data_IF_460970863566
#
_entry.id   IF_460970863566
#
_cell.length_a   1.000
_cell.length_b   1.000
_cell.length_c   1.000
_cell.angle_alpha   90.00
_cell.angle_beta   90.00
_cell.angle_gamma   90.00
#
_symmetry.space_group_name_H-M   'P 1'
#
loop_
_entity.id
_entity.type
_entity.pdbx_description
1 polymer ?
#
# COMPACT_ATOMS: atom_id res chain seq x y z
N UNK A 1 -24.63 7.95 13.77
CA UNK A 1 -25.59 7.41 14.21
C UNK A 1 -25.93 8.55 15.63
N UNK A 2 -24.69 8.73 16.11
CA UNK A 2 -25.07 9.09 17.42
C UNK A 2 -24.66 10.89 17.35
N UNK A 3 -25.63 11.50 18.00
CA UNK A 3 -25.68 12.75 18.19
C UNK A 3 -24.24 13.43 18.66
N UNK A 4 -23.71 14.58 17.64
CA UNK A 4 -22.75 15.35 17.98
C UNK A 4 -22.55 16.15 19.86
N UNK A 5 -24.46 16.73 19.85
CA UNK A 5 -24.06 17.36 21.48
C UNK A 5 -24.07 16.57 22.08
N UNK A 6 -24.89 14.89 22.00
CA UNK A 6 -24.65 13.91 22.73
C UNK A 6 -23.57 13.22 23.19
N UNK A 7 -22.94 13.25 22.13
CA UNK A 7 -21.31 12.20 22.27
C UNK A 7 -20.56 13.78 22.80
N UNK A 8 -20.63 14.67 22.71
CA UNK A 8 -19.44 15.45 23.01
C UNK A 8 -19.84 15.74 24.54
N UNK A 9 -20.85 15.73 25.34
CA UNK A 9 -21.52 15.52 26.56
C UNK A 9 -21.09 14.42 27.66
N UNK A 10 -20.93 13.13 26.76
CA UNK A 10 -20.31 11.55 27.13
C UNK A 10 -18.44 11.86 27.04
N UNK A 11 -17.96 12.81 26.12
CA UNK A 11 -16.99 12.74 25.88
C UNK A 11 -16.58 14.64 27.28
N UNK A 12 -16.83 14.49 27.43
CA UNK A 12 -16.67 15.49 28.89
C UNK A 12 -16.97 14.74 30.34
N UNK A 13 -18.02 13.98 30.38
CA UNK A 13 -18.24 13.09 31.59
C UNK A 13 -16.97 12.26 31.52
N UNK A 14 -16.59 11.42 30.50
CA UNK A 14 -15.36 10.83 30.64
C UNK A 14 -13.85 11.22 31.00
N UNK A 15 -13.88 12.24 30.22
CA UNK A 15 -12.72 13.61 30.75
C UNK A 15 -12.88 13.59 32.60
N UNK A 16 -13.95 14.22 33.12
CA UNK A 16 -14.37 14.30 34.47
C UNK A 16 -13.99 13.56 35.24
N UNK A 17 -14.08 12.16 34.96
CA UNK A 17 -14.16 10.88 35.55
C UNK A 17 -12.64 10.25 35.51
N UNK A 18 -11.69 11.12 34.64
CA UNK A 18 -10.09 10.84 34.06
C UNK A 18 -10.01 9.88 33.22
N UNK A 19 -10.75 9.96 32.23
CA UNK A 19 -9.99 9.68 30.64
C UNK A 19 -9.00 10.46 30.35
N UNK A 20 -7.78 9.85 29.80
CA UNK A 20 -7.08 10.58 29.11
C UNK A 20 -6.99 10.50 27.99
N UNK A 21 -7.47 9.46 27.01
CA UNK A 21 -7.70 9.08 25.68
C UNK A 21 -9.25 8.89 25.58
N UNK A 22 -10.00 9.39 24.55
CA UNK A 22 -10.97 9.50 23.65
C UNK A 22 -10.78 8.75 22.17
N UNK A 23 -11.62 7.33 22.75
CA UNK A 23 -11.60 7.14 21.00
C UNK A 23 -12.77 7.19 21.02
N UNK A 24 -13.13 6.90 19.04
CA UNK A 24 -14.10 7.49 18.39
C UNK A 24 -14.00 6.89 17.15
N UNK A 25 -15.17 5.61 17.65
CA UNK A 25 -15.55 4.73 16.55
C UNK A 25 -16.22 4.61 15.39
N UNK A 26 -16.07 4.56 14.61
CA UNK A 26 -16.58 4.57 13.16
C UNK A 26 -16.82 2.72 13.33
N UNK A 27 -17.61 2.36 13.96
CA UNK A 27 -18.06 0.62 14.40
C UNK A 27 -18.57 0.33 13.36
N UNK A 28 -19.18 0.35 12.56
CA UNK A 28 -19.88 0.10 11.08
C UNK A 28 -19.53 0.02 10.08
N UNK A 29 -17.81 1.00 9.74
CA UNK A 29 -17.41 1.43 8.58
C UNK A 29 -18.07 1.76 7.81
N UNK A 30 -19.06 2.60 8.32
CA UNK A 30 -20.13 3.18 7.39
C UNK A 30 -19.31 4.76 7.08
N UNK A 31 -19.17 5.56 7.92
CA UNK A 31 -18.54 7.12 7.49
C UNK A 31 -17.93 7.37 6.44
N UNK A 32 -18.48 8.51 5.64
CA UNK A 32 -18.01 9.12 4.44
C UNK A 32 -16.29 10.23 5.33
N UNK A 33 -15.83 10.61 4.38
CA UNK A 33 -14.19 10.63 5.48
C UNK A 33 -14.48 12.10 5.57
N UNK A 34 -15.28 12.75 5.13
CA UNK A 34 -15.41 14.26 5.35
C UNK A 34 -16.42 14.08 6.38
N UNK A 35 -16.94 13.07 6.73
CA UNK A 35 -18.58 13.19 7.71
C UNK A 35 -17.53 12.77 8.90
N UNK A 36 -16.86 11.63 8.78
CA UNK A 36 -15.86 11.20 10.02
C UNK A 36 -15.13 12.53 10.31
N UNK A 37 -14.39 12.82 9.91
CA UNK A 37 -13.34 14.32 9.68
C UNK A 37 -14.74 15.65 10.57
N UNK A 38 -15.43 15.89 10.05
CA UNK A 38 -16.03 16.72 10.39
C UNK A 38 -16.85 16.52 12.29
N UNK A 39 -17.04 15.25 12.57
CA UNK A 39 -17.69 14.63 14.11
C UNK A 39 -15.94 15.24 14.71
N UNK A 40 -14.93 14.30 14.14
CA UNK A 40 -13.69 14.68 14.98
C UNK A 40 -13.67 16.44 15.20
N UNK A 41 -13.68 16.86 13.99
CA UNK A 41 -13.55 18.55 14.54
C UNK A 41 -14.53 19.26 15.38
N UNK A 42 -15.64 18.87 15.46
CA UNK A 42 -16.77 18.96 16.33
C UNK A 42 -16.72 18.81 17.81
N UNK A 43 -16.09 17.44 17.81
CA UNK A 43 -15.44 17.01 19.11
C UNK A 43 -14.71 18.40 19.63
N UNK A 44 -12.95 18.35 18.66
CA UNK A 44 -12.33 19.22 19.23
C UNK A 44 -12.71 20.48 19.55
N UNK A 45 -13.42 21.36 19.04
CA UNK A 45 -13.92 22.81 19.26
C UNK A 45 -15.05 22.66 20.66
N UNK A 46 -15.83 21.71 20.28
CA UNK A 46 -16.77 21.78 21.31
C UNK A 46 -16.96 20.83 23.00
N UNK A 47 -16.14 19.83 22.61
CA UNK A 47 -15.64 19.39 24.39
C UNK A 47 -15.08 20.32 25.19
N UNK A 48 -15.87 20.54 26.18
CA UNK A 48 -14.94 21.36 27.40
C UNK A 48 -13.79 20.03 28.46
N UNK A 49 -12.56 20.55 28.26
CA UNK A 49 -11.58 19.95 28.80
C UNK A 49 -11.11 19.25 27.87
N UNK A 50 -11.31 19.16 26.41
CA UNK A 50 -10.33 18.56 25.69
C UNK A 50 -8.92 18.61 25.44
N UNK A 51 -8.60 19.65 26.28
CA UNK A 51 -7.14 19.69 26.37
C UNK A 51 -6.22 18.64 27.00
N UNK A 52 -7.35 17.95 28.12
CA UNK A 52 -6.98 16.91 29.19
C UNK A 52 -6.54 15.65 28.40
N UNK A 53 -7.59 15.64 27.00
CA UNK A 53 -7.06 13.86 26.78
C UNK A 53 -7.23 14.01 24.99
N UNK A 54 -6.67 13.18 24.83
CA UNK A 54 -6.14 13.09 23.42
C UNK A 54 -6.90 12.46 22.68
N UNK A 55 -7.75 12.71 21.42
CA UNK A 55 -8.53 12.17 20.51
C UNK A 55 -7.88 11.12 19.56
N UNK A 56 -8.75 9.91 19.58
CA UNK A 56 -8.55 8.62 19.06
C UNK A 56 -9.34 8.58 18.11
N UNK A 57 -8.83 8.28 16.95
CA UNK A 57 -9.74 7.34 15.75
C UNK A 57 -9.80 5.92 15.69
N UNK A 58 -10.76 4.51 15.63
CA UNK A 58 -11.04 3.29 15.69
C UNK A 58 -11.87 3.48 13.78
N UNK A 59 -11.36 3.04 13.27
CA UNK A 59 -11.74 2.60 11.85
C UNK A 59 -12.20 2.01 11.67
N UNK A 60 -13.48 0.92 11.22
CA UNK A 60 -13.54 -0.07 10.52
C UNK A 60 -13.40 -0.09 9.09
N UNK A 61 -13.65 -0.88 7.77
CA UNK A 61 -13.41 -0.92 7.10
C UNK A 61 -14.34 -1.66 5.58
N UNK A 62 -15.78 -1.83 6.94
CA UNK A 62 -16.70 -2.37 5.69
C UNK A 62 -17.25 -1.41 4.82
N UNK A 63 -16.86 -0.55 4.23
CA UNK A 63 -17.04 0.03 2.77
C UNK A 63 -15.64 0.51 1.88
N UNK A 64 -14.49 -0.09 3.07
CA UNK A 64 -13.10 0.26 2.16
C UNK A 64 -12.41 1.94 2.56
N UNK A 65 -13.08 2.40 3.36
CA UNK A 65 -12.47 3.73 3.74
C UNK A 65 -11.79 3.87 5.35
N UNK A 66 -11.64 2.81 5.90
CA UNK A 66 -10.70 2.73 7.54
C UNK A 66 -10.13 3.58 7.31
N UNK A 67 -8.69 3.40 6.45
CA UNK A 67 -7.23 4.66 6.44
C UNK A 67 -7.65 5.84 5.78
N UNK A 68 -8.81 6.30 5.14
CA UNK A 68 -9.37 7.38 4.62
C UNK A 68 -9.85 8.31 5.72
N UNK A 69 -10.66 7.63 6.69
CA UNK A 69 -11.51 7.71 7.47
C UNK A 69 -10.80 8.50 8.71
N UNK A 70 -10.03 8.00 9.48
CA UNK A 70 -8.72 7.93 10.50
C UNK A 70 -7.57 9.07 9.69
N UNK A 71 -7.28 8.95 8.47
CA UNK A 71 -6.62 10.50 8.25
C UNK A 71 -7.41 11.31 8.13
N UNK A 72 -8.94 11.80 7.93
CA UNK A 72 -9.47 12.41 8.02
C UNK A 72 -9.97 13.24 9.54
N UNK A 73 -9.79 11.87 10.31
CA UNK A 73 -9.88 12.35 12.00
C UNK A 73 -8.76 12.97 12.41
N UNK A 74 -7.25 12.78 11.84
CA UNK A 74 -6.20 12.74 12.63
C UNK A 74 -6.08 14.85 11.66
N UNK A 75 -6.30 14.84 10.75
CA UNK A 75 -6.43 16.11 9.86
C UNK A 75 -7.39 17.13 10.54
N UNK A 76 -8.41 16.83 11.49
CA UNK A 76 -9.52 17.42 11.76
C UNK A 76 -9.21 17.80 13.66
N UNK A 77 -8.29 16.99 14.22
CA UNK A 77 -7.97 17.26 15.60
C UNK A 77 -7.10 15.46 16.41
N UNK A 78 -7.79 14.83 15.76
CA UNK A 78 -7.50 13.39 16.59
C UNK A 78 -5.69 13.42 16.31
N UNK A 79 -5.47 12.89 17.46
CA UNK A 79 -3.69 12.84 17.81
C UNK A 79 -3.18 11.23 17.89
N UNK A 80 -4.17 10.11 18.29
CA UNK A 80 -3.74 8.75 17.84
C UNK A 80 -5.08 8.47 16.84
N UNK A 81 -4.35 7.26 16.54
CA UNK A 81 -5.15 6.32 15.23
C UNK A 81 -4.90 4.72 16.04
N UNK A 82 -6.05 4.04 16.07
CA UNK A 82 -5.78 2.61 16.30
C UNK A 82 -6.05 1.93 14.71
N UNK A 83 -4.95 1.09 14.73
CA UNK A 83 -4.43 0.20 13.54
C UNK A 83 -4.39 -0.95 13.59
N UNK A 84 -4.48 -1.76 12.85
CA UNK A 84 -3.48 -3.26 12.83
C UNK A 84 -3.04 -3.55 11.69
N UNK A 85 -2.08 -4.50 11.94
CA UNK A 85 -1.26 -5.05 10.74
C UNK A 85 -2.13 -5.58 10.05
N UNK A 86 -1.96 -5.47 8.26
CA UNK A 86 -2.56 -5.92 7.64
C UNK A 86 -4.19 -5.37 7.39
N UNK A 87 -4.57 -4.42 8.23
CA UNK A 87 -6.09 -3.78 8.68
C UNK A 87 -6.94 -5.37 9.39
N UNK A 88 -6.44 -6.04 9.99
CA UNK A 88 -6.67 -7.32 10.44
C UNK A 88 -7.83 -6.54 11.15
N UNK A 89 -9.18 -7.27 11.86
CA UNK A 89 -9.90 -7.50 12.72
C UNK A 89 -11.54 -7.52 12.20
N UNK A 90 -12.32 -7.93 12.88
CA UNK A 90 -13.68 -7.83 12.22
C UNK A 90 -14.44 -7.47 11.18
N UNK A 91 -15.11 -8.52 10.68
CA UNK A 91 -15.67 -8.37 9.32
C UNK A 91 -14.46 -8.21 8.25
N UNK A 92 -14.85 -7.16 7.92
CA UNK A 92 -13.91 -6.20 6.79
C UNK A 92 -12.09 -5.78 7.17
N UNK A 93 -12.68 -5.89 8.57
CA UNK A 93 -11.06 -5.44 9.23
C UNK A 93 -10.99 -4.21 9.64
N UNK A 94 -10.04 -3.51 10.01
CA UNK A 94 -9.70 -1.74 10.56
C UNK A 94 -9.02 -1.23 9.52
N UNK A 95 -8.40 0.02 9.96
CA UNK A 95 -7.15 0.91 9.39
C UNK A 95 -6.20 0.05 9.77
N UNK A 96 -5.70 0.15 8.02
CA UNK A 96 -4.12 -0.88 8.04
C UNK A 96 -2.99 0.12 8.38
N UNK A 97 -1.99 0.01 9.30
CA UNK A 97 -1.11 0.36 10.14
C UNK A 97 -0.43 0.32 8.60
N UNK A 98 0.19 -0.06 8.42
CA UNK A 98 1.36 0.14 6.98
C UNK A 98 0.87 1.86 5.98
N UNK A 99 -0.41 1.65 5.93
CA UNK A 99 -1.16 2.43 4.89
C UNK A 99 -0.93 4.00 5.66
N UNK A 100 -1.60 3.86 6.64
CA UNK A 100 -1.28 5.23 7.95
C UNK A 100 -0.02 5.62 7.99
N UNK A 101 0.92 4.84 8.33
CA UNK A 101 2.58 5.22 8.34
C UNK A 101 3.01 5.66 6.71
N UNK A 102 2.83 4.97 5.95
CA UNK A 102 3.35 5.46 4.64
C UNK A 102 2.26 6.60 4.06
N UNK A 103 1.09 6.97 4.35
CA UNK A 103 0.65 8.10 4.04
C UNK A 103 0.97 9.13 5.27
N UNK A 104 1.44 9.24 6.10
CA UNK A 104 2.15 10.11 7.10
C UNK A 104 3.61 10.72 6.60
N UNK A 105 4.07 9.27 6.04
CA UNK A 105 5.89 9.94 6.07
C UNK A 105 5.52 10.82 4.45
N UNK A 106 4.72 10.29 3.52
CA UNK A 106 4.83 10.31 1.98
C UNK A 106 4.04 12.29 2.25
N UNK A 107 3.22 11.91 3.06
CA UNK A 107 2.34 13.88 3.13
C UNK A 107 2.66 14.67 4.53
N UNK A 108 3.97 15.15 4.50
CA UNK A 108 4.77 15.92 5.50
C UNK A 108 3.76 17.14 5.70
N UNK A 109 3.16 17.83 4.64
CA UNK A 109 2.10 18.86 5.07
C UNK A 109 1.20 18.71 6.02
N UNK A 110 0.50 17.54 5.89
CA UNK A 110 -0.31 16.62 7.18
C UNK A 110 0.40 17.14 8.96
N UNK A 111 1.58 17.59 8.71
CA UNK A 111 2.08 18.08 10.06
C UNK A 111 2.31 16.87 10.71
N UNK A 112 2.48 15.94 10.92
CA UNK A 112 2.47 14.36 11.59
C UNK A 112 3.71 13.79 11.33
N UNK A 113 4.05 13.00 12.37
CA UNK A 113 5.57 12.23 12.23
C UNK A 113 4.90 10.74 12.75
N UNK A 114 5.84 9.85 12.60
CA UNK A 114 5.54 8.51 13.42
C UNK A 114 7.33 7.74 12.92
N UNK A 115 7.29 7.49 14.62
CA UNK A 115 8.28 6.57 14.70
C UNK A 115 8.40 5.36 14.54
N UNK A 116 7.68 4.29 13.75
CA UNK A 116 7.53 2.92 12.83
C UNK A 116 8.62 2.97 12.45
N UNK A 117 9.58 1.91 12.47
CA UNK A 117 10.21 1.44 11.28
C UNK A 117 10.06 1.32 10.18
N UNK A 118 9.84 1.74 9.06
CA UNK A 118 8.99 1.43 7.52
C UNK A 118 9.45 0.42 7.22
N UNK A 119 10.93 -0.14 7.28
CA UNK A 119 11.97 -1.17 6.68
C UNK A 119 11.38 -2.78 7.38
N UNK A 120 10.60 -2.49 7.98
CA UNK A 120 10.18 -3.53 8.66
C UNK A 120 8.39 -4.14 8.17
N UNK A 121 8.00 -3.52 7.44
CA UNK A 121 6.32 -3.44 7.33
C UNK A 121 6.10 -4.54 6.94
N UNK A 122 7.33 -5.07 5.41
CA UNK A 122 6.53 -5.91 4.71
C UNK A 122 6.84 -7.31 5.66
N UNK A 123 8.09 -7.67 6.03
CA UNK A 123 8.55 -8.98 6.99
C UNK A 123 7.09 -9.24 8.21
N UNK A 124 6.88 -7.73 8.64
CA UNK A 124 5.58 -7.73 9.63
C UNK A 124 4.66 -8.35 9.51
N UNK A 125 3.79 -7.83 7.90
CA UNK A 125 2.91 -8.21 7.45
C UNK A 125 3.19 -9.97 7.22
N UNK A 126 4.01 -10.02 6.64
CA UNK A 126 4.16 -11.68 6.23
C UNK A 126 3.70 -12.51 7.41
N UNK A 127 4.86 -12.15 8.87
CA UNK A 127 4.66 -12.64 9.90
C UNK A 127 2.93 -12.95 10.59
N UNK A 128 2.42 -11.48 10.83
CA UNK A 128 0.84 -11.49 10.96
C UNK A 128 0.07 -12.57 10.50
N UNK A 129 0.36 -12.60 8.92
CA UNK A 129 -0.54 -13.30 8.10
C UNK A 129 -0.02 -14.81 8.14
N UNK A 130 0.72 -15.07 8.52
CA UNK A 130 1.18 -16.22 8.53
C UNK A 130 0.96 -16.67 10.27
N UNK A 131 1.24 -16.21 10.84
CA UNK A 131 0.42 -16.54 12.76
C UNK A 131 -0.65 -16.89 12.36
N UNK A 132 -1.45 -15.31 11.76
CA UNK A 132 -3.17 -15.65 12.20
C UNK A 132 -3.85 -16.32 11.24
N UNK A 133 -3.09 -16.92 9.87
CA UNK A 133 -3.39 -17.53 8.76
C UNK A 133 -4.40 -16.95 7.74
N UNK A 134 -4.06 -15.76 7.65
CA UNK A 134 -4.82 -14.53 7.15
C UNK A 134 -4.05 -14.28 5.67
N UNK A 135 -4.28 -14.54 4.66
CA UNK A 135 -3.56 -14.42 3.72
C UNK A 135 -3.78 -13.12 3.39
N UNK A 136 -2.83 -12.04 3.10
CA UNK A 136 -2.69 -10.73 2.35
C UNK A 136 -2.83 -10.92 0.80
N UNK A 137 -4.35 -9.85 0.26
CA UNK A 137 -4.47 -10.13 -0.74
C UNK A 137 -2.77 -9.37 -1.88
N UNK A 138 -3.07 -10.05 -2.78
CA UNK A 138 -1.85 -9.72 -3.43
C UNK A 138 -1.83 -8.39 -4.21
N UNK A 139 -2.84 -7.31 -3.99
CA UNK A 139 -3.02 -6.45 -4.39
C UNK A 139 -3.17 -5.16 -3.23
N UNK A 140 -2.95 -6.16 -2.03
CA UNK A 140 -2.92 -5.18 -0.86
C UNK A 140 -2.08 -3.68 -0.63
N UNK A 141 -2.32 -2.56 -0.21
CA UNK A 141 -1.30 -1.48 -0.56
C UNK A 141 0.04 -1.57 0.50
N UNK A 142 0.94 -1.10 -0.26
CA UNK A 142 2.08 -1.18 0.83
C UNK A 142 3.10 -2.75 0.54
N UNK A 143 1.97 -3.76 1.13
CA UNK A 143 2.94 -4.91 1.64
C UNK A 143 1.89 -5.96 0.68
N UNK A 144 1.41 -5.76 -0.43
CA UNK A 144 0.72 -7.15 -1.01
C UNK A 144 2.15 -7.34 -2.29
N UNK A 145 2.01 -8.43 -2.63
CA UNK A 145 3.24 -9.06 -3.74
C UNK A 145 3.01 -8.31 -4.62
N UNK A 146 2.13 -7.95 -5.28
CA UNK A 146 2.02 -6.87 -6.47
C UNK A 146 2.17 -5.34 -6.32
N UNK A 147 2.25 -5.32 -5.27
CA UNK A 147 1.97 -3.54 -4.77
C UNK A 147 3.39 -2.40 -5.63
N UNK A 148 4.53 -3.77 -5.62
CA UNK A 148 5.46 -2.91 -6.29
C UNK A 148 5.86 -3.74 -8.10
N UNK A 149 4.61 -4.60 -8.47
CA UNK A 149 4.86 -5.09 -9.88
C UNK A 149 4.16 -4.15 -11.08
N UNK A 150 5.30 -4.00 -12.16
CA UNK A 150 4.73 -3.63 -13.16
C UNK A 150 4.58 -4.59 -14.45
N UNK A 151 3.17 -4.43 -15.06
CA UNK A 151 2.94 -5.33 -15.88
C UNK A 151 2.64 -4.63 -17.52
N UNK A 152 2.19 -3.32 -17.11
CA UNK A 152 2.01 -2.79 -18.35
C UNK A 152 2.90 -2.22 -19.10
N UNK A 153 3.28 -2.41 -20.70
CA UNK A 153 4.19 -1.94 -21.36
C UNK A 153 4.81 -0.38 -21.15
N UNK A 154 3.87 0.35 -20.63
CA UNK A 154 3.82 1.87 -20.73
C UNK A 154 4.73 2.30 -19.51
N UNK A 155 4.35 1.55 -18.40
CA UNK A 155 4.57 1.59 -17.13
C UNK A 155 6.36 1.05 -16.88
N UNK A 156 6.24 -0.29 -17.63
CA UNK A 156 8.02 -0.41 -17.62
C UNK A 156 8.62 -0.08 -18.38
N UNK A 157 8.56 1.24 -19.13
CA UNK A 157 9.39 1.75 -19.93
C UNK A 157 9.60 2.93 -18.97
N UNK A 158 8.45 3.39 -18.63
CA UNK A 158 8.72 5.03 -17.73
C UNK A 158 9.37 4.49 -16.20
N UNK A 159 9.14 3.29 -15.51
CA UNK A 159 9.58 2.60 -14.38
C UNK A 159 11.68 2.66 -14.50
N UNK A 160 11.35 2.07 -16.33
CA UNK A 160 13.32 1.56 -16.57
C UNK A 160 13.65 2.98 -16.77
N UNK A 161 13.25 3.34 -17.32
CA UNK A 161 13.75 5.65 -17.41
C UNK A 161 13.91 6.25 -16.16
N UNK A 162 12.66 6.36 -15.29
CA UNK A 162 12.37 6.94 -14.33
C UNK A 162 11.75 6.68 -13.10
N UNK A 163 12.24 5.80 -12.59
CA UNK A 163 11.27 5.51 -11.35
C UNK A 163 9.94 6.18 -10.68
N UNK A 164 10.16 7.05 -10.42
CA UNK A 164 9.44 8.28 -10.05
C UNK A 164 8.29 8.48 -10.86
N UNK A 165 8.34 8.18 -11.93
CA UNK A 165 7.32 8.05 -12.81
C UNK A 165 6.36 7.55 -12.48
N UNK A 166 6.51 6.42 -11.76
CA UNK A 166 5.12 5.27 -11.64
C UNK A 166 5.20 4.60 -10.48
N UNK A 167 6.13 4.99 -9.63
CA UNK A 167 6.29 4.84 -7.63
C UNK A 167 6.65 6.02 -7.06
N UNK A 168 5.70 5.82 -6.25
CA UNK A 168 5.94 6.90 -5.34
C UNK A 168 6.47 6.53 -4.16
N UNK A 169 6.93 5.40 -3.63
CA UNK A 169 7.20 4.52 -2.74
C UNK A 169 8.42 3.88 -3.08
N UNK A 170 9.78 3.94 -2.45
CA UNK A 170 10.71 2.88 -3.02
C UNK A 170 10.44 1.62 -2.28
N UNK A 171 10.42 0.45 -3.07
CA UNK A 171 10.36 -0.80 -2.06
C UNK A 171 10.95 -1.17 -1.03
N UNK A 172 12.17 -0.58 -1.13
CA UNK A 172 13.18 -0.44 0.24
C UNK A 172 13.04 0.10 1.51
N UNK A 173 11.95 1.47 0.89
CA UNK A 173 11.52 2.10 2.28
C UNK A 173 10.73 1.21 2.88
N UNK A 174 9.76 0.09 2.91
CA UNK A 174 8.80 -0.40 3.24
C UNK A 174 9.36 -2.11 3.76
N UNK A 175 10.88 -2.33 3.35
CA UNK A 175 11.30 -3.50 3.29
C UNK A 175 10.94 -4.68 2.43
N UNK A 176 10.21 -4.58 1.10
CA UNK A 176 10.51 -5.13 -0.18
C UNK A 176 11.47 -5.24 -0.92
N UNK A 177 11.81 -6.23 -1.39
CA UNK A 177 13.42 -6.34 -1.88
C UNK A 177 13.70 -5.38 -2.99
N UNK A 178 12.66 -5.70 -4.24
CA UNK A 178 12.97 -4.47 -5.38
C UNK A 178 11.24 -4.28 -6.11
N UNK A 179 11.16 -3.57 -6.93
CA UNK A 179 10.40 -3.47 -8.29
C UNK A 179 10.33 -4.68 -9.16
N UNK A 180 9.41 -5.30 -9.36
CA UNK A 180 9.04 -6.18 -10.47
C UNK A 180 8.66 -5.78 -11.66
N UNK A 181 9.51 -6.18 -12.68
CA UNK A 181 9.11 -6.06 -14.17
C UNK A 181 8.67 -7.62 -14.34
N UNK A 182 7.34 -7.51 -14.69
CA UNK A 182 6.14 -9.16 -14.89
C UNK A 182 6.14 -9.72 -16.24
N UNK A 183 6.77 -9.87 -16.88
CA UNK A 183 6.75 -9.92 -18.22
C UNK A 183 5.04 -11.16 -18.58
N UNK A 184 4.44 -10.13 -19.49
CA UNK A 184 2.77 -10.58 -20.00
C UNK A 184 3.08 -10.27 -21.20
N UNK A 185 1.87 -10.64 -22.21
CA UNK A 185 1.41 -10.23 -23.44
C UNK A 185 1.64 -8.86 -23.40
N UNK A 186 1.26 -8.44 -22.58
CA UNK A 186 1.13 -6.85 -22.58
C UNK A 186 3.00 -5.70 -22.40
N UNK A 187 3.45 -6.85 -22.20
CA UNK A 187 5.06 -6.29 -22.06
C UNK A 187 5.75 -6.35 -23.16
N UNK A 188 6.24 -4.47 -23.52
CA UNK A 188 7.42 -3.90 -24.78
C UNK A 188 8.53 -4.49 -24.89
N UNK A 189 9.09 -4.33 -25.77
CA UNK A 189 10.67 -4.93 -26.17
C UNK A 189 11.90 -3.89 -25.21
N UNK A 190 11.29 -3.03 -24.76
CA UNK A 190 12.28 -2.15 -23.69
C UNK A 190 12.24 -3.04 -22.29
N UNK A 191 11.09 -3.64 -22.09
CA UNK A 191 10.88 -4.77 -20.87
C UNK A 191 11.63 -5.95 -20.87
N UNK A 192 11.30 -6.56 -22.26
CA UNK A 192 12.28 -7.73 -21.89
C UNK A 192 13.98 -7.63 -22.30
N UNK A 193 14.03 -6.61 -23.10
CA UNK A 193 15.34 -5.72 -23.10
C UNK A 193 15.97 -5.80 -21.53
N UNK A 194 15.07 -5.22 -20.66
CA UNK A 194 15.91 -5.01 -19.46
C UNK A 194 15.50 -6.38 -18.51
N UNK A 195 14.80 -7.68 -18.74
CA UNK A 195 15.05 -8.67 -18.13
C UNK A 195 15.73 -9.48 -18.78
N UNK A 196 16.32 -9.51 -19.76
CA UNK A 196 17.43 -10.33 -20.45
C UNK A 196 18.50 -9.46 -20.46
N UNK A 197 18.83 -8.51 -19.98
CA UNK A 197 20.16 -7.64 -19.73
C UNK A 197 20.38 -8.10 -17.96
N UNK A 198 19.24 -8.52 -16.80
CA UNK A 198 19.66 -8.56 -15.74
C UNK A 198 19.85 -9.97 -15.66
N UNK A 199 19.67 -11.09 -17.00
CA UNK A 199 20.20 -12.34 -16.97
C UNK A 199 21.16 -12.64 -17.50
N UNK A 200 21.72 -11.52 -17.58
CA UNK A 200 23.62 -11.32 -18.46
C UNK A 200 23.18 -11.33 -20.03
N UNK A 201 21.98 -11.54 -20.98
CA UNK A 201 22.00 -11.37 -22.25
C UNK A 201 21.68 -10.11 -22.38
N UNK A 202 22.86 -10.11 -23.91
CA UNK A 202 22.90 -8.41 -24.43
C UNK A 202 22.64 -8.89 -25.77
N UNK A 203 21.62 -8.18 -26.15
CA UNK A 203 21.00 -8.89 -27.28
C UNK A 203 20.99 -7.20 -28.43
N UNK A 204 21.65 -7.41 -29.40
CA UNK A 204 21.30 -6.32 -30.29
C UNK A 204 20.11 -6.26 -31.05
N UNK A 205 19.60 -5.40 -31.71
CA UNK A 205 18.39 -4.74 -32.42
C UNK A 205 17.73 -6.08 -33.11
N UNK A 206 18.40 -6.34 -34.16
CA UNK A 206 17.57 -7.44 -34.80
C UNK A 206 17.65 -9.16 -34.22
N UNK A 207 18.38 -9.26 -33.16
CA UNK A 207 18.40 -10.81 -32.20
C UNK A 207 16.94 -9.93 -31.14
N UNK A 208 17.43 -8.93 -30.57
CA UNK A 208 16.01 -8.85 -29.64
C UNK A 208 14.74 -8.45 -30.71
N UNK A 209 14.73 -8.08 -31.37
CA UNK A 209 13.04 -8.30 -32.39
C UNK A 209 13.06 -9.95 -32.46
N UNK A 210 13.83 -10.60 -32.78
CA UNK A 210 13.62 -12.27 -32.83
C UNK A 210 13.26 -12.53 -31.61
N UNK A 211 13.99 -12.48 -30.58
CA UNK A 211 13.38 -12.37 -29.35
C UNK A 211 12.16 -12.39 -28.76
N UNK A 212 11.86 -11.08 -29.18
CA UNK A 212 10.39 -10.60 -29.03
C UNK A 212 9.05 -11.02 -29.50
N UNK A 213 9.33 -11.27 -30.99
CA UNK A 213 8.58 -12.64 -32.05
C UNK A 213 7.89 -13.49 -30.51
N UNK A 214 9.49 -14.53 -30.42
CA UNK A 214 9.19 -15.98 -29.71
C UNK A 214 8.94 -15.36 -28.65
N UNK A 215 9.20 -14.22 -27.44
CA UNK A 215 8.44 -13.73 -26.43
C UNK A 215 6.59 -13.46 -26.47
N UNK A 216 5.94 -13.10 -27.59
CA UNK A 216 4.72 -12.83 -27.54
C UNK A 216 4.08 -14.04 -27.79
N UNK A 217 4.56 -14.90 -28.76
CA UNK A 217 4.13 -16.04 -28.80
C UNK A 217 4.07 -17.49 -27.31
N UNK A 218 5.17 -16.97 -26.72
CA UNK A 218 4.89 -17.78 -25.34
C UNK A 218 3.90 -16.68 -24.55
N UNK A 219 4.01 -15.56 -24.37
CA UNK A 219 2.94 -14.76 -23.40
C UNK A 219 1.78 -14.79 -23.59
N UNK A 220 1.29 -15.44 -24.81
CA UNK A 220 0.06 -15.67 -24.95
C UNK A 220 -0.82 -16.79 -25.01
N UNK A 221 0.38 -17.67 -24.61
CA UNK A 221 0.36 -19.30 -24.37
C UNK A 221 0.03 -19.26 -22.32
N UNK A 222 0.60 -18.60 -21.60
CA UNK A 222 0.78 -18.17 -20.49
C UNK A 222 0.85 -16.80 -19.48
N UNK A 223 -0.34 -17.24 -18.65
CA UNK A 223 -0.12 -15.80 -17.60
C UNK A 223 1.46 -14.51 -17.39
N UNK A 224 2.04 -15.32 -17.19
CA UNK A 224 3.19 -14.63 -16.71
C UNK A 224 4.84 -15.47 -17.64
N UNK A 225 5.36 -14.64 -18.21
CA UNK A 225 6.78 -15.22 -18.72
C UNK A 225 7.67 -15.22 -17.58
N UNK A 226 8.81 -16.48 -16.80
CA UNK A 226 9.90 -16.30 -16.03
C UNK A 226 10.70 -16.48 -16.60
N UNK A 227 11.59 -16.21 -15.86
CA UNK A 227 13.54 -15.86 -16.40
C UNK A 227 13.82 -17.38 -16.99
N UNK A 228 13.10 -18.33 -16.49
CA UNK A 228 13.47 -19.66 -16.80
C UNK A 228 12.78 -19.93 -18.44
N UNK A 229 11.67 -19.33 -18.77
CA UNK A 229 11.26 -19.42 -20.38
C UNK A 229 12.15 -18.49 -21.01
N UNK A 230 12.20 -17.84 -20.40
CA UNK A 230 13.64 -16.46 -21.52
C UNK A 230 14.80 -17.34 -21.64
N UNK A 231 15.42 -17.99 -21.02
CA UNK A 231 16.93 -19.10 -20.72
C UNK A 231 15.92 -19.92 -21.92
N UNK A 232 15.42 -20.36 -22.44
CA UNK A 232 14.70 -21.51 -22.73
C UNK A 232 14.48 -20.98 -23.89
N UNK A 233 14.11 -19.63 -24.34
CA UNK A 233 13.89 -18.95 -25.83
C UNK A 233 14.90 -18.43 -25.98
N UNK A 234 16.07 -17.80 -25.20
CA UNK A 234 17.25 -17.79 -26.55
C UNK A 234 18.12 -18.52 -26.82
N UNK A 235 18.01 -20.04 -26.49
CA UNK A 235 18.81 -21.15 -26.51
C UNK A 235 18.02 -21.80 -27.67
N UNK A 236 16.38 -21.78 -27.55
CA UNK A 236 16.08 -22.34 -28.78
C UNK A 236 16.33 -21.11 -30.78
N UNK A 237 16.35 -20.19 -30.28
CA UNK A 237 16.92 -18.96 -31.23
C UNK A 237 18.53 -19.02 -31.57
N UNK A 238 19.18 -19.96 -30.86
CA UNK A 238 20.42 -19.24 -30.84
C UNK A 238 21.12 -18.36 -31.21
N UNK A 239 20.26 -17.01 -30.23
CA UNK A 239 20.57 -15.89 -29.85
C UNK A 239 21.46 -15.56 -28.74
N UNK A 240 22.37 -16.58 -28.43
CA UNK A 240 24.08 -16.34 -27.68
C UNK A 240 24.64 -15.35 -28.12
N UNK A 241 25.31 -14.27 -28.37
CA UNK A 241 26.16 -13.50 -28.51
C UNK A 241 27.28 -13.77 -27.77
N UNK A 242 28.11 -14.69 -27.53
CA UNK A 242 29.12 -14.63 -26.32
C UNK A 242 30.12 -13.49 -26.74
N UNK A 243 30.20 -12.50 -25.73
CA UNK A 243 31.63 -11.34 -26.14
C UNK A 243 32.40 -12.13 -25.24
#
# INVERSE_FOLDING_TARGET
>A
RTDNEFLARVCEAAIAAGATVLNIPDTTGYCLPHEYGAKIKYLADNVRGIEKATLSTHCHNDLGLATANSIAGVSNGARQIECTINGVGERAGNTALEEVVMIVRQHPGLGLHTGVNTRLLTETSALVSHLMSMTVQANKAIVGANAFAHSSGIHQDGVIKCRETYEIIDPKEVGAIDSSIVLTARSGRAALAYRLQKLGYHLERPALNSAYAGFLQLADSQREVIDNDLHILIEQHNLITVS
#
